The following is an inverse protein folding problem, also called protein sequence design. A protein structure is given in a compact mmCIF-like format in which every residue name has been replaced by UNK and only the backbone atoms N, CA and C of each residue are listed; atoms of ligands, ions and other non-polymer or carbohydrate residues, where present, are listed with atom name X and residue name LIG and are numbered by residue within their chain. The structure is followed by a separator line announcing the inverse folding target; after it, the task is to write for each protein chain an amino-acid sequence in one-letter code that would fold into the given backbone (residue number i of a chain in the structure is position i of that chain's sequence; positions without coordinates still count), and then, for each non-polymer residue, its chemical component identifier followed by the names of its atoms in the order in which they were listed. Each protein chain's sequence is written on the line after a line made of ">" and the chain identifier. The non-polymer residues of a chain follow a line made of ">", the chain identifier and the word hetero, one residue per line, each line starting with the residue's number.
data_IF_246283889526
#
_entry.id   IF_246283889526
#
_cell.length_a   1.000
_cell.length_b   1.000
_cell.length_c   1.000
_cell.angle_alpha   90.00
_cell.angle_beta   90.00
_cell.angle_gamma   90.00
#
_symmetry.space_group_name_H-M   'P 1'
#
loop_
_entity.id
_entity.type
_entity.pdbx_description
1 polymer ?
#
# COMPACT_ATOMS: atom_id res chain seq x y z
N UNK A 1 18.80 -4.47 -20.51
CA UNK A 1 17.63 -3.94 -20.81
C UNK A 1 16.56 -3.17 -20.34
N UNK A 2 16.52 -2.35 -19.60
CA UNK A 2 15.59 -1.80 -18.83
C UNK A 2 13.94 -0.77 -19.75
N UNK A 3 13.31 -1.71 -19.86
CA UNK A 3 12.26 -1.26 -20.62
C UNK A 3 11.39 -0.27 -19.54
N UNK A 4 11.82 1.18 -19.82
CA UNK A 4 11.12 2.29 -19.11
C UNK A 4 9.43 2.07 -19.86
N UNK A 5 8.88 1.72 -18.93
CA UNK A 5 7.09 1.97 -19.62
C UNK A 5 6.98 3.59 -19.53
N UNK A 6 7.43 4.10 -20.76
CA UNK A 6 6.74 5.86 -20.92
C UNK A 6 5.18 6.05 -21.38
N UNK A 7 4.38 5.83 -19.93
CA UNK A 7 3.43 5.64 -19.65
C UNK A 7 2.57 6.86 -19.51
N UNK A 8 1.51 7.41 -20.42
CA UNK A 8 0.96 9.06 -20.14
C UNK A 8 0.47 8.94 -18.91
N UNK A 9 0.39 10.13 -18.70
CA UNK A 9 0.21 10.85 -17.64
C UNK A 9 -1.41 10.11 -17.20
N UNK A 10 -1.63 9.81 -15.92
CA UNK A 10 -3.02 9.20 -15.51
C UNK A 10 -4.03 10.45 -15.12
N UNK A 11 -4.79 10.87 -15.78
CA UNK A 11 -6.23 11.80 -15.35
C UNK A 11 -6.50 11.78 -13.95
N UNK A 12 -6.76 12.61 -12.99
CA UNK A 12 -6.96 13.01 -11.64
C UNK A 12 -8.26 12.25 -11.23
N UNK A 13 -9.00 12.44 -12.30
CA UNK A 13 -10.87 12.08 -12.46
C UNK A 13 -10.69 10.51 -13.08
N UNK A 14 -9.80 10.04 -13.58
CA UNK A 14 -9.85 8.77 -13.93
C UNK A 14 -10.10 7.64 -12.94
N UNK A 15 -11.35 6.83 -12.60
CA UNK A 15 -11.67 5.82 -12.21
C UNK A 15 -11.01 4.59 -11.63
N UNK A 16 -10.68 4.02 -10.75
CA UNK A 16 -9.35 3.19 -10.78
C UNK A 16 -9.39 2.17 -10.69
N UNK A 17 -8.77 2.05 -12.69
CA UNK A 17 -8.61 0.43 -12.97
C UNK A 17 -8.21 -0.83 -12.25
N UNK A 18 -8.73 -1.21 -11.43
CA UNK A 18 -8.34 -2.43 -11.12
C UNK A 18 -8.16 -3.50 -11.97
N UNK A 19 -7.38 -3.71 -12.16
CA UNK A 19 -6.59 -4.85 -13.46
C UNK A 19 -5.93 -6.17 -12.72
N UNK A 20 -7.37 -7.06 -12.65
CA UNK A 20 -6.63 -8.12 -12.14
C UNK A 20 -5.49 -8.57 -13.01
N UNK A 21 -4.02 -8.84 -11.50
CA UNK A 21 -2.97 -9.52 -12.17
C UNK A 21 -1.95 -8.47 -12.74
N UNK A 22 -2.35 -7.36 -12.54
CA UNK A 22 -1.45 -5.96 -13.18
C UNK A 22 -0.21 -6.13 -12.62
N UNK A 23 -0.57 -5.89 -10.79
CA UNK A 23 0.45 -6.52 -9.60
C UNK A 23 1.13 -7.79 -10.60
N UNK A 24 0.84 -8.97 -10.37
CA UNK A 24 1.65 -10.47 -10.66
C UNK A 24 1.77 -9.87 -11.86
N UNK A 25 1.84 -9.10 -13.04
CA UNK A 25 2.54 -8.94 -14.55
C UNK A 25 4.06 -8.11 -14.17
N UNK A 26 3.74 -7.15 -13.14
CA UNK A 26 4.68 -6.50 -12.33
C UNK A 26 5.87 -7.49 -11.14
N UNK A 27 5.80 -8.47 -11.64
CA UNK A 27 6.02 -9.63 -10.53
C UNK A 27 6.06 -9.24 -8.76
N UNK A 28 5.14 -8.39 -8.56
CA UNK A 28 5.02 -7.69 -7.39
C UNK A 28 4.37 -8.99 -7.22
N UNK A 29 4.75 -9.31 -5.52
CA UNK A 29 4.32 -10.78 -4.95
C UNK A 29 4.19 -9.87 -3.76
N UNK A 30 2.40 -10.75 -3.17
CA UNK A 30 1.46 -9.78 -2.01
C UNK A 30 2.57 -10.74 -0.99
N UNK A 31 2.66 -9.47 -0.29
CA UNK A 31 3.27 -10.05 1.48
C UNK A 31 2.55 -10.09 2.39
N UNK A 32 3.06 -11.39 3.40
CA UNK A 32 1.64 -11.57 4.52
C UNK A 32 1.95 -10.56 5.28
N UNK A 33 0.50 -9.66 5.44
CA UNK A 33 0.55 -8.38 6.42
C UNK A 33 0.26 -9.04 8.10
N UNK A 34 0.81 -8.78 8.69
CA UNK A 34 0.12 -9.20 10.05
C UNK A 34 -1.15 -8.80 10.40
N UNK A 35 -2.05 -9.45 10.98
CA UNK A 35 -3.77 -9.10 11.09
C UNK A 35 -3.78 -7.95 11.69
N UNK A 36 -3.30 -7.55 12.94
CA UNK A 36 -3.74 -6.31 13.05
C UNK A 36 -3.43 -5.17 12.54
N UNK A 37 -2.48 -5.04 11.29
CA UNK A 37 -2.29 -3.74 10.40
C UNK A 37 -3.74 -3.40 9.87
N UNK A 38 -5.04 -4.20 9.78
CA UNK A 38 -6.30 -4.11 9.28
C UNK A 38 -7.41 -4.84 10.69
N UNK A 39 -7.01 -4.18 11.90
CA UNK A 39 -8.31 -4.47 12.99
C UNK A 39 -8.77 -3.15 13.36
N UNK A 40 -9.79 -3.29 12.92
CA UNK A 40 -10.10 -2.10 13.28
C UNK A 40 -10.25 -0.85 14.54
N UNK A 41 -10.05 -1.72 15.72
CA UNK A 41 -9.50 -0.86 16.88
C UNK A 41 -8.29 -0.87 17.08
N UNK A 42 -7.16 -1.80 16.46
CA UNK A 42 -6.34 -1.26 16.21
C UNK A 42 -5.67 0.29 15.78
N UNK A 43 -6.49 0.33 14.68
CA UNK A 43 -6.44 1.85 13.92
C UNK A 43 -7.36 2.64 14.65
N UNK A 44 -7.79 2.27 15.65
CA UNK A 44 -8.70 3.70 16.34
C UNK A 44 -7.77 3.91 17.59
N UNK A 45 -7.21 3.19 17.92
CA UNK A 45 -6.35 2.60 18.66
C UNK A 45 -5.22 4.09 18.51
N UNK A 46 -4.56 3.93 17.67
CA UNK A 46 -3.15 4.28 17.04
C UNK A 46 -3.91 6.26 16.28
N UNK A 47 -4.85 6.13 15.79
CA UNK A 47 -5.74 6.76 15.30
C UNK A 47 -5.82 8.33 16.81
N UNK A 48 -6.14 7.77 17.67
CA UNK A 48 -6.60 8.23 19.34
C UNK A 48 -5.02 8.78 20.05
N UNK A 49 -3.81 8.58 19.53
CA UNK A 49 -2.62 8.52 20.18
C UNK A 49 -2.29 7.96 21.32
N UNK A 50 -3.16 6.79 21.42
CA UNK A 50 -3.02 5.61 22.55
C UNK A 50 -1.93 4.67 22.27
N UNK A 51 -1.12 4.47 21.04
CA UNK A 51 -0.33 3.58 20.68
C UNK A 51 1.25 4.54 20.64
N UNK A 52 2.20 4.91 21.46
CA UNK A 52 3.57 5.55 20.79
C UNK A 52 4.18 4.46 20.36
N UNK A 53 4.62 5.39 19.11
CA UNK A 53 5.76 4.53 18.12
C UNK A 53 6.75 5.34 18.55
N UNK A 54 7.60 4.42 19.25
CA UNK A 54 9.26 4.61 19.70
C UNK A 54 10.08 5.54 18.63
N UNK A 55 10.22 6.50 18.66
CA UNK A 55 11.22 6.88 17.32
C UNK A 55 12.88 6.61 17.29
N UNK A 56 12.92 5.80 18.44
CA UNK A 56 14.29 5.49 18.55
C UNK A 56 14.28 3.96 18.29
N UNK A 57 14.40 3.22 16.79
CA UNK A 57 15.22 2.26 16.87
C UNK A 57 16.18 2.55 15.44
N UNK A 58 17.68 2.04 15.43
CA UNK A 58 18.22 2.52 14.36
C UNK A 58 18.09 1.49 13.00
#
# INVERSE_FOLDING_TARGET
>A
MTVSLDLPPTPISAPPVIVPGLLSGLGITPRPVPAWITDPDCIASIAAGLYEIDEDTP
#
